data_IF_483328321127
#
_entry.id   IF_483328321127
#
_cell.length_a   1.000
_cell.length_b   1.000
_cell.length_c   1.000
_cell.angle_alpha   90.00
_cell.angle_beta   90.00
_cell.angle_gamma   90.00
#
_symmetry.space_group_name_H-M   'P 1'
#
loop_
_entity.id
_entity.type
_entity.pdbx_description
1 polymer ?
#
# COMPACT_ATOMS: atom_id res chain seq x y z
N UNK A 1 -4.58 11.43 6.19
CA UNK A 1 -4.76 10.00 6.09
C UNK A 1 -5.89 9.78 7.28
N UNK A 2 -6.14 10.50 8.04
CA UNK A 2 -7.25 10.54 8.93
C UNK A 2 -7.84 11.92 9.21
N UNK A 3 -9.53 11.69 9.36
CA UNK A 3 -10.17 12.78 9.39
C UNK A 3 -10.55 12.97 11.04
N UNK A 4 -10.86 13.48 12.14
CA UNK A 4 -11.85 13.59 13.10
C UNK A 4 -13.23 13.52 13.35
N UNK A 5 -13.89 12.59 13.93
CA UNK A 5 -15.41 12.66 13.92
C UNK A 5 -16.14 12.08 15.45
N UNK A 6 -17.36 12.92 15.36
CA UNK A 6 -17.19 12.57 16.76
C UNK A 6 -18.99 11.92 16.46
N UNK A 7 -18.77 10.37 17.53
CA UNK A 7 -19.62 9.41 17.52
C UNK A 7 -20.34 9.59 18.64
N UNK A 8 -21.21 8.62 18.86
CA UNK A 8 -22.03 8.38 20.20
C UNK A 8 -21.18 6.78 20.58
N UNK A 9 -20.86 7.07 21.68
CA UNK A 9 -20.27 5.48 22.53
C UNK A 9 -21.25 5.00 23.12
N UNK A 10 -21.65 3.70 23.61
CA UNK A 10 -22.63 3.23 24.92
C UNK A 10 -21.59 2.12 25.02
N UNK A 11 -21.42 2.88 26.67
CA UNK A 11 -21.14 1.75 27.88
C UNK A 11 -21.47 0.36 27.65
N UNK A 12 -21.16 -0.90 28.62
CA UNK A 12 -21.75 -2.13 28.61
C UNK A 12 -22.82 -2.04 29.75
N UNK A 13 -23.51 -0.92 30.04
CA UNK A 13 -24.41 -0.73 30.60
C UNK A 13 -25.09 0.13 30.16
N UNK A 14 -25.43 0.62 28.93
CA UNK A 14 -25.95 1.34 27.71
C UNK A 14 -26.22 2.86 27.91
N UNK A 15 -25.49 3.42 28.67
CA UNK A 15 -25.16 4.80 29.05
C UNK A 15 -24.40 5.20 27.31
N UNK A 16 -24.99 6.37 27.04
CA UNK A 16 -24.68 6.88 25.70
C UNK A 16 -23.91 8.26 26.20
N UNK A 17 -22.38 8.32 25.48
CA UNK A 17 -21.58 9.38 25.45
C UNK A 17 -21.43 10.02 24.16
N UNK A 18 -20.73 10.88 23.96
CA UNK A 18 -20.20 11.43 22.79
C UNK A 18 -19.18 11.49 22.83
N UNK A 19 -18.06 11.32 22.00
CA UNK A 19 -16.65 10.75 21.79
C UNK A 19 -15.90 11.33 20.69
N UNK A 20 -14.71 12.11 20.45
CA UNK A 20 -14.08 12.26 19.67
C UNK A 20 -13.07 11.17 19.18
N UNK A 21 -12.85 11.10 17.99
CA UNK A 21 -11.89 10.13 17.45
C UNK A 21 -11.57 10.30 16.13
N UNK A 22 -10.13 9.76 15.74
CA UNK A 22 -9.74 9.67 14.01
C UNK A 22 -10.15 8.53 14.03
N UNK A 23 -10.94 8.61 12.60
CA UNK A 23 -10.76 7.53 11.59
C UNK A 23 -10.18 7.72 10.39
N UNK A 24 -9.74 6.40 9.75
CA UNK A 24 -9.19 6.19 8.82
C UNK A 24 -9.83 6.74 7.56
N UNK A 25 -9.54 7.27 6.44
CA UNK A 25 -10.02 7.54 4.96
C UNK A 25 -9.88 7.08 4.25
N UNK A 26 -10.69 6.08 4.03
CA UNK A 26 -11.05 5.72 2.47
C UNK A 26 -11.12 6.06 1.30
N UNK A 27 -10.37 5.93 0.49
CA UNK A 27 -10.41 6.72 -0.89
C UNK A 27 -10.04 5.88 -2.28
N UNK A 28 -10.99 6.41 -3.04
CA UNK A 28 -11.11 5.26 -4.34
C UNK A 28 -10.03 6.19 -5.31
N UNK A 29 -9.31 5.34 -5.91
CA UNK A 29 -8.38 5.60 -6.71
C UNK A 29 -8.32 4.34 -7.79
N UNK A 30 -8.45 5.29 -9.05
CA UNK A 30 -8.16 4.70 -10.67
C UNK A 30 -6.54 4.69 -11.11
N UNK A 31 -5.91 3.56 -11.22
CA UNK A 31 -4.88 3.74 -11.97
C UNK A 31 -5.20 3.50 -13.53
N UNK A 32 -4.58 3.77 -14.52
CA UNK A 32 -4.35 4.45 -16.38
C UNK A 32 -3.18 4.27 -16.28
N UNK A 33 -3.38 3.05 -17.57
CA UNK A 33 -1.70 3.00 -17.95
C UNK A 33 -1.93 3.67 -19.65
N UNK A 34 -1.65 3.64 -20.48
CA UNK A 34 -1.22 3.98 -21.39
C UNK A 34 -2.49 4.54 -22.01
N UNK A 35 -3.04 5.51 -21.31
CA UNK A 35 -4.46 6.10 -21.43
C UNK A 35 -5.75 4.96 -21.27
N UNK A 36 -5.58 3.95 -20.91
CA UNK A 36 -6.53 2.81 -20.76
C UNK A 36 -6.94 2.19 -19.53
N UNK A 37 -8.26 2.88 -18.90
CA UNK A 37 -8.63 1.87 -17.04
C UNK A 37 -7.73 0.92 -17.35
N UNK A 38 -6.56 0.79 -16.05
CA UNK A 38 -6.01 -0.59 -15.46
C UNK A 38 -6.94 -1.26 -14.41
N UNK A 39 -6.96 -0.58 -13.34
CA UNK A 39 -7.63 -0.99 -12.32
C UNK A 39 -8.31 -0.04 -11.41
N UNK A 40 -9.44 -0.13 -10.78
CA UNK A 40 -9.80 0.74 -9.32
C UNK A 40 -9.47 -0.09 -8.04
N UNK A 41 -9.31 1.04 -7.46
CA UNK A 41 -8.92 0.11 -5.95
C UNK A 41 -9.49 1.17 -4.64
N UNK A 42 -9.93 0.97 -3.55
CA UNK A 42 -10.09 1.85 -2.25
C UNK A 42 -8.61 1.54 -1.59
N UNK A 43 -7.91 2.78 -1.37
CA UNK A 43 -6.88 3.15 -0.81
C UNK A 43 -6.65 4.63 0.50
N UNK A 44 -6.01 4.47 1.07
CA UNK A 44 -5.83 5.76 2.15
C UNK A 44 -4.88 6.91 0.91
N UNK A 45 -5.54 8.20 1.21
CA UNK A 45 -4.98 9.21 0.12
C UNK A 45 -3.85 9.75 0.04
N UNK A 46 -3.04 8.88 0.20
CA UNK A 46 -1.09 9.02 0.61
C UNK A 46 -0.42 8.59 -0.15
N UNK A 47 0.62 8.75 -0.90
CA UNK A 47 1.80 8.33 -1.76
C UNK A 47 0.97 7.18 -2.60
N UNK A 48 0.15 7.91 -3.68
CA UNK A 48 -0.73 7.27 -4.42
C UNK A 48 0.14 6.31 -6.05
N UNK A 49 1.22 7.83 -6.15
CA UNK A 49 2.55 7.31 -7.67
C UNK A 49 2.49 6.18 -6.94
N UNK A 50 3.33 6.04 -5.70
CA UNK A 50 3.90 4.87 -5.09
C UNK A 50 2.86 3.53 -5.27
N UNK A 51 1.88 3.95 -5.04
CA UNK A 51 1.14 2.74 -4.82
C UNK A 51 1.03 1.88 -6.43
N UNK A 52 0.39 3.20 -7.01
CA UNK A 52 0.00 2.82 -8.51
C UNK A 52 1.63 1.99 -9.61
N UNK A 53 3.14 2.39 -8.83
CA UNK A 53 3.97 1.91 -9.19
C UNK A 53 4.05 0.35 -8.88
N UNK A 54 3.89 0.19 -7.42
CA UNK A 54 4.38 -0.95 -7.09
C UNK A 54 3.35 -2.30 -7.30
N UNK A 55 1.91 -2.04 -7.28
CA UNK A 55 0.43 -2.21 -8.24
C UNK A 55 1.37 -2.98 -9.41
N UNK A 56 1.76 -1.80 -10.28
CA UNK A 56 1.95 -2.88 -11.69
C UNK A 56 3.16 -3.59 -11.68
N UNK A 57 3.82 -3.56 -10.88
CA UNK A 57 5.12 -4.36 -10.75
C UNK A 57 4.65 -5.84 -9.68
N UNK A 58 4.01 -5.54 -8.83
CA UNK A 58 3.35 -6.78 -8.37
C UNK A 58 2.81 -7.47 -9.16
N UNK A 59 1.80 -6.90 -10.03
CA UNK A 59 0.69 -7.87 -11.22
C UNK A 59 1.95 -7.95 -12.12
N UNK A 60 2.74 -8.08 -12.06
CA UNK A 60 3.93 -7.73 -13.28
C UNK A 60 3.83 -6.97 -14.62
N UNK A 61 2.84 -6.61 -14.40
CA UNK A 61 2.43 -5.09 -15.69
C UNK A 61 3.69 -4.98 -16.33
N UNK A 62 4.88 -4.25 -14.80
CA UNK A 62 5.92 -3.86 -15.44
C UNK A 62 6.79 -4.34 -14.91
N UNK A 63 8.03 -4.52 -15.37
CA UNK A 63 9.52 -6.14 -14.80
C UNK A 63 10.47 -4.81 -14.32
N UNK A 64 10.40 -3.85 -14.96
CA UNK A 64 11.78 -2.45 -14.53
C UNK A 64 11.20 -1.45 -14.87
N UNK A 65 11.88 -0.27 -14.04
CA UNK A 65 11.42 1.15 -13.59
C UNK A 65 11.28 1.92 -14.64
N UNK A 66 12.47 1.32 -15.54
CA UNK A 66 12.77 2.63 -16.98
C UNK A 66 11.62 2.34 -17.97
N UNK A 67 11.11 1.19 -18.06
CA UNK A 67 9.33 0.73 -18.45
C UNK A 67 8.86 2.09 -18.29
N UNK A 68 8.57 2.72 -16.95
CA UNK A 68 7.49 3.82 -16.42
C UNK A 68 8.65 4.99 -17.38
N UNK A 69 7.78 5.32 -18.36
CA UNK A 69 8.36 7.28 -19.18
C UNK A 69 7.88 8.21 -18.49
N UNK A 70 6.62 8.15 -17.46
CA UNK A 70 5.79 9.72 -16.95
C UNK A 70 4.68 8.99 -15.94
N UNK A 71 4.56 9.42 -14.58
CA UNK A 71 3.87 9.14 -13.93
C UNK A 71 2.96 10.47 -13.01
N UNK A 72 1.92 10.62 -13.79
CA UNK A 72 0.62 11.70 -12.79
C UNK A 72 -0.16 11.48 -12.49
N UNK A 73 -0.22 12.01 -11.45
CA UNK A 73 -0.80 12.19 -10.02
C UNK A 73 -2.42 13.39 -10.29
N UNK A 74 -3.71 12.42 -10.02
CA UNK A 74 -4.82 13.96 -10.09
C UNK A 74 -5.81 12.83 -8.94
N UNK A 75 -6.73 14.18 -8.75
CA UNK A 75 -7.60 13.49 -7.61
C UNK A 75 -8.33 12.22 -8.07
N UNK A 76 -8.50 10.99 -7.64
CA UNK A 76 -8.71 9.88 -7.71
C UNK A 76 -8.30 9.05 -8.58
N UNK A 77 -7.16 9.33 -9.64
CA UNK A 77 -6.16 8.95 -10.09
C UNK A 77 -4.78 8.88 -10.51
N UNK A 78 -4.31 7.88 -10.51
CA UNK A 78 -3.04 8.00 -11.16
C UNK A 78 -2.86 7.35 -12.82
N UNK A 79 -2.53 8.30 -13.50
CA UNK A 79 -2.10 8.23 -14.90
C UNK A 79 -0.34 7.73 -14.85
N UNK A 80 -0.29 6.25 -15.70
CA UNK A 80 1.28 5.81 -16.17
C UNK A 80 1.33 5.80 -17.70
N UNK A 81 2.24 6.13 -17.90
CA UNK A 81 2.72 6.07 -19.21
C UNK A 81 3.78 4.95 -19.61
N UNK A 82 3.70 3.75 -19.62
CA UNK A 82 4.77 3.01 -19.85
C UNK A 82 5.68 2.48 -21.54
N UNK A 83 6.52 2.34 -21.71
CA UNK A 83 7.32 2.20 -23.08
C UNK A 83 7.03 0.65 -24.19
N UNK A 84 5.79 0.07 -23.53
CA UNK A 84 5.25 -1.35 -23.98
C UNK A 84 4.04 -1.34 -24.21
N UNK A 85 3.04 -2.15 -25.34
CA UNK A 85 2.03 -2.09 -25.23
C UNK A 85 1.62 -3.40 -24.45
N UNK A 86 0.78 -3.03 -23.31
CA UNK A 86 -0.27 -3.68 -22.04
C UNK A 86 -1.81 -3.86 -22.54
N UNK A 87 -2.31 -5.08 -21.99
CA UNK A 87 -3.81 -5.22 -22.42
C UNK A 87 -4.54 -4.81 -20.89
N UNK A 88 -5.11 -4.27 -20.69
CA UNK A 88 -6.11 -3.77 -19.74
C UNK A 88 -6.63 -4.94 -18.84
N UNK A 89 -6.32 -5.15 -17.52
CA UNK A 89 -6.85 -6.31 -16.56
C UNK A 89 -8.39 -5.69 -16.04
N UNK A 90 -8.45 -4.45 -16.15
CA UNK A 90 -9.84 -3.92 -15.53
C UNK A 90 -10.26 -4.35 -14.35
N UNK A 91 -9.56 -4.59 -13.25
CA UNK A 91 -9.38 -5.49 -11.62
C UNK A 91 -10.36 -3.90 -11.05
N UNK A 92 -11.00 -4.67 -10.19
CA UNK A 92 -11.72 -4.15 -9.14
C UNK A 92 -11.34 -4.68 -7.60
N UNK A 93 -10.40 -3.74 -6.80
CA UNK A 93 -9.73 -4.34 -5.88
C UNK A 93 -10.26 -3.64 -4.68
N UNK A 94 -11.26 -4.32 -3.70
CA UNK A 94 -11.77 -3.80 -2.24
C UNK A 94 -10.48 -3.45 -1.42
N UNK A 95 -10.74 -2.82 0.07
CA UNK A 95 -9.66 -2.38 0.72
C UNK A 95 -9.36 -4.16 1.87
N UNK A 96 -10.51 -4.68 1.83
CA UNK A 96 -9.97 -6.04 2.46
C UNK A 96 -9.44 -7.39 0.85
N UNK A 97 -9.09 -7.05 -0.24
CA UNK A 97 -9.03 -7.44 -1.57
C UNK A 97 -9.89 -8.14 -2.40
N UNK A 98 -8.92 -8.00 -3.56
CA UNK A 98 -10.16 -8.37 -4.38
C UNK A 98 -10.36 -9.92 -4.94
N UNK A 99 -11.43 -9.73 -6.11
CA UNK A 99 -11.12 -10.67 -7.04
C UNK A 99 -10.04 -10.80 -7.93
N UNK A 100 -9.11 -11.37 -7.35
CA UNK A 100 -7.96 -11.79 -8.87
C UNK A 100 -8.68 -12.76 -9.64
N UNK A 101 -8.67 -12.50 -11.17
CA UNK A 101 -8.38 -13.79 -11.62
C UNK A 101 -7.57 -15.04 -10.80
N UNK A 102 -8.04 -16.03 -11.56
CA UNK A 102 -7.03 -17.35 -11.14
C UNK A 102 -5.74 -16.65 -11.56
N UNK A 103 -4.85 -16.56 -10.44
CA UNK A 103 -3.58 -16.12 -10.85
C UNK A 103 -2.91 -18.14 -11.31
N UNK A 104 -2.38 -17.73 -12.92
CA UNK A 104 -1.66 -18.85 -13.36
C UNK A 104 -0.14 -18.32 -12.19
N UNK A 105 0.09 -20.12 -11.92
CA UNK A 105 1.29 -19.88 -10.59
C UNK A 105 2.30 -19.41 -11.55
N UNK A 106 2.92 -18.22 -11.40
CA UNK A 106 4.28 -17.77 -11.72
C UNK A 106 5.50 -19.09 -11.03
N UNK A 107 5.81 -19.64 -11.97
CA UNK A 107 7.35 -20.08 -11.31
C UNK A 107 7.68 -18.84 -10.39
N UNK A 108 7.80 -18.73 -9.62
CA UNK A 108 8.35 -18.25 -8.41
C UNK A 108 9.57 -18.88 -8.16
N UNK A 109 10.93 -17.83 -8.42
CA UNK A 109 12.33 -18.21 -8.78
C UNK A 109 12.86 -18.26 -7.10
N UNK A 110 13.29 -19.34 -6.34
CA UNK A 110 13.54 -19.61 -5.66
C UNK A 110 15.05 -18.78 -5.26
N UNK A 111 15.10 -18.22 -3.78
CA UNK A 111 15.85 -17.33 -3.59
C UNK A 111 16.58 -17.81 -2.58
N UNK A 112 17.99 -17.57 -2.78
CA UNK A 112 18.75 -18.65 -1.45
C UNK A 112 19.43 -16.85 -1.11
N UNK A 113 19.18 -16.75 -0.15
CA UNK A 113 19.34 -15.74 0.52
C UNK A 113 21.04 -15.91 2.13
N UNK A 114 22.05 -15.78 1.70
CA UNK A 114 23.01 -15.93 2.64
C UNK A 114 23.09 -14.48 3.42
N UNK A 115 21.82 -14.29 4.07
CA UNK A 115 22.10 -13.71 5.12
C UNK A 115 21.40 -14.31 6.29
N UNK A 116 21.34 -13.57 7.56
CA UNK A 116 21.05 -14.07 8.81
C UNK A 116 20.91 -12.86 9.37
N UNK A 117 19.67 -13.04 10.55
CA UNK A 117 19.48 -11.70 11.39
C UNK A 117 19.18 -11.95 12.61
N UNK A 118 20.22 -11.15 13.59
CA UNK A 118 20.08 -11.49 15.13
C UNK A 118 18.62 -11.48 15.65
N UNK A 119 18.38 -11.86 16.20
CA UNK A 119 16.73 -11.69 16.73
C UNK A 119 16.33 -10.68 17.63
N UNK A 120 17.64 -9.70 18.38
CA UNK A 120 17.30 -8.80 18.84
C UNK A 120 17.24 -7.68 17.90
N UNK A 121 17.88 -7.81 16.93
CA UNK A 121 17.79 -6.36 15.94
C UNK A 121 16.59 -6.62 15.19
N UNK A 122 15.87 -7.82 15.04
CA UNK A 122 14.43 -8.58 14.72
C UNK A 122 13.71 -7.63 15.53
N UNK A 123 13.98 -7.35 16.64
CA UNK A 123 13.32 -6.46 18.15
C UNK A 123 12.99 -5.43 18.15
N UNK A 124 14.43 -4.62 17.53
CA UNK A 124 14.14 -3.17 17.40
C UNK A 124 13.77 -2.41 16.31
N UNK A 125 13.69 -3.63 15.30
CA UNK A 125 12.93 -3.59 13.93
C UNK A 125 11.54 -3.05 14.09
N UNK A 126 11.20 -4.26 15.14
CA UNK A 126 9.50 -4.37 15.01
C UNK A 126 9.00 -2.79 16.64
N UNK A 127 10.11 -2.35 17.39
CA UNK A 127 10.35 -1.08 17.79
C UNK A 127 9.97 0.04 17.25
N UNK A 128 10.71 0.09 16.47
CA UNK A 128 11.03 0.89 15.08
C UNK A 128 9.70 1.27 14.38
N UNK A 129 9.40 0.03 13.92
CA UNK A 129 8.07 -0.29 13.26
C UNK A 129 6.66 -0.06 13.91
N UNK A 130 6.57 -0.43 14.89
CA UNK A 130 5.29 0.20 15.55
C UNK A 130 5.46 1.59 16.19
N UNK A 131 6.23 2.54 16.66
CA UNK A 131 6.50 4.13 16.19
C UNK A 131 6.49 4.25 15.24
N UNK A 132 6.51 4.11 13.78
CA UNK A 132 6.22 4.27 12.94
C UNK A 132 4.61 4.48 12.37
N UNK A 133 4.10 3.34 12.98
CA UNK A 133 2.24 3.38 12.98
C UNK A 133 2.03 4.58 13.62
N UNK A 134 1.38 5.53 13.48
CA UNK A 134 0.84 6.69 13.79
C UNK A 134 -0.64 6.74 13.55
N UNK A 135 -0.81 6.37 12.02
CA UNK A 135 -2.46 6.31 12.01
C UNK A 135 -3.06 5.22 12.29
N UNK A 136 -2.11 4.36 12.18
CA UNK A 136 -2.71 2.78 12.79
C UNK A 136 -2.83 3.20 14.11
N UNK A 137 -2.09 3.54 15.59
CA UNK A 137 -2.09 3.71 16.88
C UNK A 137 -3.74 4.91 16.82
N UNK A 138 -3.63 6.00 16.24
CA UNK A 138 -4.43 6.35 16.50
C UNK A 138 -6.38 6.35 15.52
N UNK A 139 -6.48 5.11 14.83
CA UNK A 139 -7.55 4.90 13.96
C UNK A 139 -7.99 3.44 14.14
N UNK A 140 -6.88 2.80 14.40
CA UNK A 140 -7.14 1.02 14.15
C UNK A 140 -7.52 0.87 12.85
N UNK A 141 -7.33 1.35 12.06
CA UNK A 141 -8.02 1.10 10.86
C UNK A 141 -7.46 1.17 9.41
N UNK A 142 -5.98 1.05 9.34
CA UNK A 142 -5.24 0.84 8.69
C UNK A 142 -3.86 -0.65 9.10
N UNK A 143 -3.40 -0.97 7.81
CA UNK A 143 -2.18 -1.43 8.12
C UNK A 143 -0.89 -0.86 7.75
N UNK A 144 0.02 -1.27 8.35
CA UNK A 144 1.36 -0.38 8.37
C UNK A 144 2.28 -1.73 7.56
N UNK A 145 3.20 -1.40 6.60
CA UNK A 145 4.39 -2.24 5.71
C UNK A 145 5.46 -1.56 5.58
N UNK A 146 6.59 -2.09 6.11
CA UNK A 146 8.20 -1.15 6.05
C UNK A 146 9.03 -2.49 5.32
N UNK A 147 9.93 -1.63 4.61
CA UNK A 147 11.09 -1.77 3.77
C UNK A 147 12.28 -2.00 5.03
N UNK A 148 13.14 -2.98 5.26
CA UNK A 148 14.54 -3.07 6.26
C UNK A 148 16.00 -3.43 5.58
N UNK A 149 16.89 -3.02 5.78
CA UNK A 149 18.15 -3.71 5.63
C UNK A 149 18.47 -4.47 6.43
N UNK A 150 18.13 -4.97 7.33
CA UNK A 150 18.12 -5.76 8.76
C UNK A 150 18.85 -4.77 9.82
N UNK A 151 19.16 -3.49 9.98
CA UNK A 151 19.04 -2.92 11.06
C UNK A 151 18.64 -1.16 11.85
N UNK A 152 17.49 -1.06 10.17
CA UNK A 152 16.29 -0.42 10.41
C UNK A 152 15.82 -0.01 9.09
N UNK A 153 14.03 0.63 9.16
CA UNK A 153 13.73 0.94 8.59
C UNK A 153 14.03 2.06 7.12
N UNK A 154 13.89 1.52 6.43
CA UNK A 154 14.24 2.20 4.45
C UNK A 154 13.09 2.37 4.31
N UNK A 155 12.12 2.13 4.56
CA UNK A 155 10.69 2.39 4.03
C UNK A 155 9.64 2.20 4.96
N UNK A 156 8.35 3.12 5.26
CA UNK A 156 7.27 2.66 6.26
C UNK A 156 6.43 3.54 5.09
N UNK A 157 5.35 2.28 5.00
CA UNK A 157 3.78 3.57 4.67
C UNK A 157 2.87 2.47 5.42
N UNK A 158 1.46 3.34 5.45
CA UNK A 158 0.34 2.91 5.78
C UNK A 158 -0.55 2.61 4.80
N UNK A 159 -1.36 1.92 5.38
CA UNK A 159 -3.10 2.10 3.96
C UNK A 159 -3.98 1.07 4.65
N UNK A 160 -5.42 1.63 4.35
CA UNK A 160 -6.68 0.58 4.89
C UNK A 160 -6.47 -0.86 3.77
N UNK A 161 -5.39 -0.93 3.09
CA UNK A 161 -5.39 -2.27 2.38
C UNK A 161 -4.31 -2.93 3.22
N UNK A 162 -4.01 -4.40 3.35
CA UNK A 162 -2.74 -4.69 3.30
C UNK A 162 -1.75 -4.89 2.06
N UNK A 163 -2.60 -5.41 0.92
CA UNK A 163 -1.77 -5.41 0.18
C UNK A 163 -1.12 -4.03 -1.09
N UNK A 164 -1.89 -3.01 -0.54
CA UNK A 164 -1.77 -1.39 -1.13
C UNK A 164 -0.60 -1.06 -0.32
N UNK A 165 -0.91 -1.34 1.69
CA UNK A 165 0.68 -0.89 2.28
C UNK A 165 2.01 -1.03 1.39
N UNK A 166 2.36 -2.57 1.53
CA UNK A 166 2.92 -3.33 0.72
C UNK A 166 3.76 -3.05 -0.73
N UNK A 167 2.78 -2.86 -1.96
CA UNK A 167 2.56 -1.68 -2.90
C UNK A 167 3.72 -0.78 -2.59
N UNK A 168 2.92 0.38 -1.66
CA UNK A 168 3.34 1.66 -1.13
C UNK A 168 4.91 1.54 -1.27
N UNK A 169 5.30 0.49 -0.33
CA UNK A 169 6.99 0.57 -0.03
C UNK A 169 7.52 -0.45 -1.29
N UNK A 170 7.12 -1.14 -1.89
CA UNK A 170 7.61 -1.49 -3.08
C UNK A 170 7.71 -0.70 -4.37
N UNK A 171 6.69 0.38 -4.62
CA UNK A 171 6.61 1.22 -5.43
C UNK A 171 7.90 2.27 -5.00
N UNK A 172 7.69 2.99 -4.20
CA UNK A 172 8.70 3.99 -3.32
C UNK A 172 10.38 3.32 -3.48
N UNK A 173 10.22 2.09 -2.78
CA UNK A 173 12.03 1.38 -2.99
C UNK A 173 12.36 1.51 -4.52
N UNK A 174 11.40 1.02 -5.39
CA UNK A 174 11.16 1.07 -7.15
C UNK A 174 11.88 2.50 -7.51
N UNK A 175 11.01 3.73 -6.99
CA UNK A 175 11.02 5.00 -7.51
C UNK A 175 12.46 5.57 -6.73
N UNK A 176 13.05 5.37 -5.59
CA UNK A 176 13.81 5.67 -5.04
C UNK A 176 15.39 5.15 -5.90
N UNK A 177 15.16 4.22 -6.37
CA UNK A 177 16.16 3.57 -7.19
C UNK A 177 16.91 2.70 -6.39
N UNK A 178 16.41 1.94 -5.34
CA UNK A 178 17.27 0.86 -3.84
C UNK A 178 17.33 -0.53 -4.39
#
# INVERSE_FOLDING_TARGET
MKIERTFFEFDLSGNKSLREGAVAVEYPLTIVVNGQKWASLYCSPQHLDELAVGFLQSEGTVEKIEEILEISVTPNCVSLRVNKAVAPKELIITSSGGKFPQEEEKDLKSLTLDKTFQGKAILELVEEFENASSVWRLTHGVHSAALSDGSKLLVFREDLGRHNAVDKVYGNFLLQGL
#
